data_IF_294853447141
#
_entry.id   IF_294853447141
#
_cell.length_a   1.000
_cell.length_b   1.000
_cell.length_c   1.000
_cell.angle_alpha   90.00
_cell.angle_beta   90.00
_cell.angle_gamma   90.00
#
_symmetry.space_group_name_H-M   'P 1'
#
loop_
_entity.id
_entity.type
_entity.pdbx_description
1 polymer ?
#
# COMPACT_ATOMS: atom_id res chain seq x y z
N UNK A 1 9.12 -6.17 -27.19
CA UNK A 1 8.78 -6.82 -26.59
C UNK A 1 9.50 -8.25 -26.63
N UNK A 2 10.31 -8.96 -26.49
CA UNK A 2 10.89 -10.42 -26.77
C UNK A 2 9.90 -11.33 -26.59
N UNK A 3 9.98 -12.35 -28.06
CA UNK A 3 9.20 -13.39 -28.21
C UNK A 3 9.48 -14.71 -27.20
N UNK A 4 10.48 -14.73 -26.18
CA UNK A 4 10.19 -15.44 -24.82
C UNK A 4 9.27 -14.40 -23.69
N UNK A 5 9.50 -13.51 -23.29
CA UNK A 5 8.90 -12.87 -22.89
C UNK A 5 7.07 -13.06 -22.59
N UNK A 6 7.06 -13.06 -23.83
CA UNK A 6 5.31 -12.96 -24.08
C UNK A 6 4.70 -14.87 -23.74
N UNK A 7 6.19 -15.49 -23.95
CA UNK A 7 5.69 -17.18 -24.02
C UNK A 7 5.59 -17.31 -22.35
N UNK A 8 6.33 -16.63 -21.39
CA UNK A 8 6.54 -17.19 -19.82
C UNK A 8 4.90 -16.26 -19.52
N UNK A 9 4.72 -14.87 -20.03
CA UNK A 9 3.95 -14.13 -19.56
C UNK A 9 2.69 -15.28 -19.74
N UNK A 10 2.10 -15.62 -21.12
CA UNK A 10 1.35 -16.44 -21.31
C UNK A 10 0.91 -18.00 -21.00
N UNK A 11 2.06 -18.10 -20.10
CA UNK A 11 2.59 -19.77 -19.45
C UNK A 11 1.94 -19.17 -18.04
N UNK A 12 1.92 -18.37 -17.56
CA UNK A 12 1.91 -17.56 -16.39
C UNK A 12 0.24 -17.44 -15.81
N UNK A 13 -0.20 -16.85 -16.93
CA UNK A 13 -1.33 -16.47 -16.89
C UNK A 13 -2.77 -17.28 -17.06
N UNK A 14 -1.95 -18.97 -17.28
CA UNK A 14 -2.43 -20.12 -17.26
C UNK A 14 -2.27 -20.93 -16.07
N UNK A 15 -1.59 -20.60 -14.97
CA UNK A 15 -1.44 -21.20 -14.02
C UNK A 15 -2.37 -20.71 -12.98
N UNK A 16 -3.58 -21.81 -12.72
CA UNK A 16 -4.09 -21.36 -11.49
C UNK A 16 -4.29 -22.06 -10.42
N UNK A 17 -4.59 -22.33 -8.90
CA UNK A 17 -4.64 -22.90 -8.05
C UNK A 17 -3.64 -22.25 -7.24
N UNK A 18 -3.24 -21.24 -7.23
CA UNK A 18 -2.77 -20.41 -6.05
C UNK A 18 -3.10 -20.48 -4.59
N UNK A 19 -1.98 -21.11 -4.04
CA UNK A 19 -2.42 -20.55 -2.50
C UNK A 19 -3.29 -19.05 -2.23
N UNK A 20 -4.00 -19.28 -1.51
CA UNK A 20 -4.67 -17.93 -0.96
C UNK A 20 -4.13 -16.61 -0.06
N UNK A 21 -2.43 -17.65 0.15
CA UNK A 21 -1.60 -16.77 0.94
C UNK A 21 -0.68 -16.07 -0.05
N UNK A 22 -0.55 -16.53 -1.69
CA UNK A 22 0.13 -16.42 -2.05
C UNK A 22 0.21 -15.42 -2.89
N UNK A 23 0.90 -14.54 -2.82
CA UNK A 23 0.77 -13.19 -4.01
C UNK A 23 1.13 -13.53 -5.73
N UNK A 24 0.27 -12.91 -6.72
CA UNK A 24 0.63 -13.10 -8.00
C UNK A 24 2.02 -13.30 -8.20
N UNK A 25 2.50 -13.52 -9.04
CA UNK A 25 4.09 -13.99 -9.72
C UNK A 25 4.30 -12.50 -10.31
N UNK A 26 4.82 -11.92 -10.17
CA UNK A 26 5.25 -10.88 -10.88
C UNK A 26 6.27 -10.80 -11.77
N UNK A 27 6.69 -11.03 -13.11
CA UNK A 27 7.56 -10.82 -14.05
C UNK A 27 8.55 -9.60 -14.85
N UNK A 28 9.85 -9.92 -14.22
CA UNK A 28 10.86 -8.71 -14.03
C UNK A 28 11.48 -9.43 -15.22
N UNK A 29 12.04 -8.48 -16.14
CA UNK A 29 13.16 -8.70 -16.75
C UNK A 29 14.31 -7.67 -16.36
N UNK A 30 15.47 -8.35 -16.51
CA UNK A 30 16.97 -7.03 -16.42
C UNK A 30 17.96 -7.27 -17.00
N UNK A 31 18.42 -6.30 -17.19
CA UNK A 31 19.69 -6.52 -18.45
C UNK A 31 20.89 -5.44 -18.21
N UNK A 32 21.68 -5.46 -18.92
CA UNK A 32 23.01 -4.58 -18.21
C UNK A 32 22.86 -2.97 -18.25
N UNK A 33 21.77 -2.68 -18.86
CA UNK A 33 21.38 -1.39 -18.98
C UNK A 33 19.88 -0.71 -17.69
N UNK A 34 19.68 -1.78 -17.14
CA UNK A 34 18.91 -1.97 -15.90
C UNK A 34 19.64 -1.44 -14.44
N UNK A 35 21.27 -1.26 -14.59
CA UNK A 35 22.14 -0.86 -13.32
C UNK A 35 21.83 0.80 -13.02
N UNK A 36 21.98 1.52 -11.80
CA UNK A 36 21.22 2.48 -11.15
C UNK A 36 22.63 3.62 -12.07
N UNK A 37 22.18 4.24 -12.42
CA UNK A 37 23.07 4.96 -13.08
C UNK A 37 23.51 6.32 -11.83
N UNK A 38 22.63 6.55 -10.75
CA UNK A 38 23.06 7.53 -9.51
C UNK A 38 22.01 6.75 -8.55
N UNK A 39 22.83 7.47 -7.46
CA UNK A 39 22.33 6.50 -6.03
C UNK A 39 22.10 8.26 -5.01
N UNK A 40 20.83 8.38 -4.81
CA UNK A 40 20.49 9.73 -4.48
C UNK A 40 20.51 9.34 -2.56
N UNK A 41 21.04 10.09 -1.28
CA UNK A 41 20.69 9.10 -0.41
C UNK A 41 20.34 10.18 0.74
N UNK A 42 19.31 10.60 1.06
CA UNK A 42 17.91 11.45 1.97
C UNK A 42 18.68 11.27 3.61
N UNK A 43 19.06 11.98 4.16
CA UNK A 43 19.21 12.14 5.61
C UNK A 43 18.79 13.16 6.26
N UNK A 44 18.43 13.28 7.25
CA UNK A 44 17.63 14.35 8.25
C UNK A 44 19.06 15.36 8.28
N UNK A 45 18.84 16.23 8.61
CA UNK A 45 19.47 17.61 9.26
C UNK A 45 19.43 17.31 10.67
N UNK A 46 20.58 18.10 11.79
CA UNK A 46 20.47 17.80 12.78
C UNK A 46 19.50 18.29 13.55
N UNK A 47 19.24 19.67 12.99
CA UNK A 47 17.91 20.23 14.09
C UNK A 47 16.32 19.48 13.52
N UNK A 48 16.28 18.30 12.38
CA UNK A 48 15.13 17.76 12.47
C UNK A 48 15.07 16.52 13.28
N UNK A 49 14.23 16.36 14.33
CA UNK A 49 14.35 15.45 15.28
C UNK A 49 13.06 14.15 14.77
N UNK A 50 12.37 14.62 13.55
CA UNK A 50 11.33 13.70 12.88
C UNK A 50 12.48 12.11 12.20
N UNK A 51 11.93 11.02 12.39
CA UNK A 51 12.62 10.22 12.08
C UNK A 51 12.76 9.85 10.62
N UNK A 52 13.77 9.84 9.78
CA UNK A 52 13.65 9.87 8.42
C UNK A 52 12.59 9.15 7.73
N UNK A 53 12.55 7.59 7.93
CA UNK A 53 12.09 6.56 7.44
C UNK A 53 10.18 6.81 7.56
N UNK A 54 9.97 8.25 8.22
CA UNK A 54 8.74 8.87 8.48
C UNK A 54 8.58 9.49 6.83
N UNK A 55 9.22 10.02 6.66
CA UNK A 55 9.46 10.98 4.62
C UNK A 55 9.36 9.82 3.69
N UNK A 56 8.98 8.65 3.62
CA UNK A 56 8.99 7.68 3.10
C UNK A 56 7.60 8.21 1.92
N UNK A 57 6.73 8.46 2.26
CA UNK A 57 5.51 9.27 1.45
C UNK A 57 5.95 10.43 0.85
N UNK A 58 6.49 11.09 1.52
CA UNK A 58 7.39 12.23 0.70
C UNK A 58 7.98 11.97 -0.47
N UNK A 59 8.64 11.17 -0.17
CA UNK A 59 10.37 10.68 -0.97
C UNK A 59 9.43 10.17 -1.80
N UNK A 60 8.20 9.33 -1.83
CA UNK A 60 7.59 8.69 -3.23
C UNK A 60 7.01 8.92 -3.88
N UNK A 61 6.19 10.37 -3.24
CA UNK A 61 4.66 11.17 -4.25
C UNK A 61 5.90 11.96 -4.42
N UNK A 62 6.09 12.67 -4.22
CA UNK A 62 7.57 13.93 -4.92
C UNK A 62 8.49 14.18 -5.51
N UNK A 63 9.81 13.11 -3.86
CA UNK A 63 11.11 13.41 -5.00
C UNK A 63 10.89 12.40 -5.88
N UNK A 64 10.82 10.91 -5.78
CA UNK A 64 10.61 9.87 -7.23
C UNK A 64 9.53 10.34 -7.95
N UNK A 65 8.13 10.87 -8.31
CA UNK A 65 7.80 11.03 -8.70
C UNK A 65 8.34 12.21 -10.01
N UNK A 66 8.89 13.45 -9.27
CA UNK A 66 9.60 14.54 -9.86
C UNK A 66 10.73 13.80 -11.03
N UNK A 67 11.52 12.81 -9.94
CA UNK A 67 12.72 12.49 -10.76
C UNK A 67 12.34 11.61 -11.69
N UNK A 68 11.33 10.58 -12.26
CA UNK A 68 10.76 10.53 -13.06
C UNK A 68 10.19 10.79 -14.07
N UNK A 69 9.84 12.02 -14.48
CA UNK A 69 9.55 12.87 -15.31
C UNK A 69 10.35 13.65 -16.18
N UNK A 70 11.85 13.15 -15.82
CA UNK A 70 12.92 13.92 -16.65
C UNK A 70 13.18 12.99 -17.52
N UNK A 71 13.46 13.72 -18.66
CA UNK A 71 13.97 12.99 -19.62
C UNK A 71 15.11 11.84 -19.26
N UNK A 72 15.36 10.71 -19.73
CA UNK A 72 16.65 9.72 -19.60
C UNK A 72 16.04 9.14 -18.65
N UNK A 73 15.26 9.49 -17.31
CA UNK A 73 14.95 8.18 -16.16
C UNK A 73 14.07 7.60 -16.66
N UNK A 74 13.94 6.64 -16.79
CA UNK A 74 13.34 5.19 -16.59
C UNK A 74 12.51 4.78 -15.64
N UNK A 75 13.18 4.59 -14.22
CA UNK A 75 12.38 4.31 -13.05
C UNK A 75 13.22 4.87 -12.16
N UNK A 76 12.69 5.26 -10.79
CA UNK A 76 13.67 5.42 -9.79
C UNK A 76 12.94 4.48 -8.73
N UNK A 77 13.80 3.71 -7.79
CA UNK A 77 13.16 2.51 -6.80
C UNK A 77 13.45 2.77 -5.63
N UNK A 78 13.20 3.86 -4.51
CA UNK A 78 13.03 3.76 -2.90
C UNK A 78 13.43 2.91 -1.95
N UNK A 79 14.13 2.59 -1.19
CA UNK A 79 14.30 1.89 -0.66
C UNK A 79 14.72 2.88 0.88
N UNK A 80 14.57 2.11 1.75
CA UNK A 80 14.59 2.30 3.23
C UNK A 80 13.20 3.04 3.99
N UNK A 81 12.26 3.35 3.27
CA UNK A 81 11.34 4.00 3.71
C UNK A 81 10.33 2.44 4.31
N UNK A 82 9.29 3.06 4.86
CA UNK A 82 8.20 2.56 5.76
C UNK A 82 6.84 2.55 5.35
N UNK A 83 6.53 2.02 4.76
CA UNK A 83 4.87 2.21 4.63
C UNK A 83 3.67 2.29 5.61
N UNK A 84 2.84 3.50 5.39
CA UNK A 84 1.99 3.80 6.11
C UNK A 84 0.95 2.83 5.97
N UNK A 85 0.16 2.40 7.09
CA UNK A 85 -0.68 1.19 7.62
C UNK A 85 -1.46 2.15 8.58
N UNK A 86 -2.86 1.55 8.47
CA UNK A 86 -4.21 1.36 9.40
C UNK A 86 -3.55 0.54 9.87
N UNK A 87 -3.52 0.56 11.42
CA UNK A 87 -3.17 -0.43 12.33
C UNK A 87 -4.32 -0.61 13.46
N UNK A 88 -4.55 -2.03 13.08
CA UNK A 88 -5.94 -2.21 13.96
C UNK A 88 -5.16 -3.26 15.17
N UNK A 89 -5.12 -2.84 16.25
CA UNK A 89 -4.76 -3.31 17.79
C UNK A 89 -5.89 -4.03 18.50
N UNK A 90 -5.82 -5.29 18.54
CA UNK A 90 -7.52 -5.68 19.42
C UNK A 90 -6.98 -5.43 20.77
N UNK A 91 -8.02 -6.12 21.53
CA UNK A 91 -8.00 -5.90 22.90
C UNK A 91 -8.68 -7.30 22.83
N UNK A 92 -7.83 -8.56 23.35
CA UNK A 92 -7.94 -9.77 23.57
C UNK A 92 -9.25 -10.21 24.67
N UNK A 93 -9.25 -9.23 26.12
CA UNK A 93 -10.39 -8.70 26.79
C UNK A 93 -11.56 -8.59 26.26
N UNK A 94 -11.25 -7.33 25.47
CA UNK A 94 -12.90 -7.03 24.87
C UNK A 94 -12.96 -7.89 24.09
N UNK A 95 -12.17 -9.02 23.21
CA UNK A 95 -13.41 -9.79 22.40
C UNK A 95 -13.83 -11.04 23.22
N UNK A 96 -13.47 -11.24 24.16
CA UNK A 96 -13.95 -12.49 24.66
C UNK A 96 -14.99 -12.17 25.89
N UNK A 97 -15.26 -10.88 25.86
CA UNK A 97 -16.37 -10.06 26.81
C UNK A 97 -17.65 -10.18 25.73
N UNK A 98 -17.32 -9.81 23.97
CA UNK A 98 -18.30 -10.23 23.81
C UNK A 98 -18.52 -11.58 23.05
N UNK A 99 -17.93 -12.34 22.89
CA UNK A 99 -17.61 -13.96 22.21
C UNK A 99 -17.18 -13.86 21.01
N UNK A 100 -15.99 -13.11 20.54
CA UNK A 100 -15.73 -12.48 19.34
C UNK A 100 -14.37 -13.27 19.29
N UNK A 101 -13.97 -13.53 18.38
CA UNK A 101 -12.59 -14.07 18.06
C UNK A 101 -11.55 -13.11 16.76
N UNK A 102 -10.84 -13.12 16.77
CA UNK A 102 -9.21 -12.53 15.98
C UNK A 102 -10.34 -12.96 14.51
N UNK A 103 -10.28 -14.19 14.00
CA UNK A 103 -10.86 -14.60 12.32
C UNK A 103 -12.04 -13.61 12.18
N UNK A 104 -12.77 -13.47 13.71
CA UNK A 104 -14.17 -12.90 13.22
C UNK A 104 -13.58 -11.38 12.83
N UNK A 105 -13.32 -10.80 13.52
CA UNK A 105 -12.83 -9.50 13.20
C UNK A 105 -11.94 -9.45 11.73
N UNK A 106 -11.35 -10.45 11.38
CA UNK A 106 -10.64 -10.29 10.22
C UNK A 106 -11.87 -10.65 8.96
N UNK A 107 -12.44 -11.27 9.32
CA UNK A 107 -13.48 -11.83 8.21
C UNK A 107 -14.43 -10.11 7.88
N UNK A 108 -15.19 -9.83 9.12
CA UNK A 108 -15.48 -8.50 8.78
C UNK A 108 -15.26 -7.63 8.28
N UNK A 109 -13.86 -7.47 8.71
CA UNK A 109 -12.60 -6.27 8.20
C UNK A 109 -13.07 -6.44 6.56
N UNK A 110 -12.54 -7.89 6.15
CA UNK A 110 -12.46 -8.43 4.64
C UNK A 110 -13.67 -7.68 4.20
N UNK A 111 -15.01 -8.36 4.75
CA UNK A 111 -16.38 -7.90 3.86
C UNK A 111 -16.09 -6.84 3.90
N UNK A 112 -16.03 -5.81 4.71
CA UNK A 112 -16.91 -4.56 4.82
C UNK A 112 -15.45 -3.61 4.00
N UNK A 113 -14.33 -4.29 3.52
CA UNK A 113 -13.51 -3.33 2.77
C UNK A 113 -13.41 -3.94 1.20
N UNK A 114 -14.57 -3.92 0.80
CA UNK A 114 -14.99 -4.02 -0.74
C UNK A 114 -15.50 -3.48 -1.40
N UNK A 115 -15.01 -2.87 -2.47
CA UNK A 115 -15.59 -2.06 -3.53
C UNK A 115 -16.29 -2.80 -3.98
N UNK A 116 -17.75 -2.63 -4.44
CA UNK A 116 -18.68 -3.31 -5.36
C UNK A 116 -18.92 -2.49 -6.53
N UNK A 117 -19.54 -3.04 -7.42
CA UNK A 117 -19.87 -2.00 -8.67
C UNK A 117 -21.10 -3.03 -8.56
N UNK A 118 -22.29 -2.17 -8.31
CA UNK A 118 -23.93 -2.84 -7.25
C UNK A 118 -24.87 -2.97 -8.76
N UNK A 119 -24.44 -2.40 -10.20
CA UNK A 119 -25.26 -2.10 -11.25
C UNK A 119 -25.07 -0.80 -11.62
N UNK A 120 -25.61 -0.72 -12.98
CA UNK A 120 -26.38 0.78 -13.57
C UNK A 120 -27.98 0.76 -13.44
N UNK A 121 -27.87 1.69 -13.94
CA UNK A 121 -29.29 2.21 -13.84
C UNK A 121 -29.44 3.66 -15.13
N UNK A 122 -30.03 3.14 -15.95
CA UNK A 122 -30.36 3.43 -17.30
C UNK A 122 -31.31 4.83 -17.15
N UNK A 123 -31.49 5.73 -17.27
CA UNK A 123 -32.26 6.90 -17.60
C UNK A 123 -31.99 7.67 -18.48
N UNK A 124 -33.18 7.37 -19.86
CA UNK A 124 -32.48 8.03 -21.20
C UNK A 124 -31.88 7.58 -21.33
N UNK A 125 -30.96 8.63 -22.01
CA UNK A 125 -29.78 8.20 -22.79
C UNK A 125 -28.22 8.66 -21.82
N UNK A 126 -29.08 8.43 -20.29
CA UNK A 126 -27.92 8.77 -19.55
C UNK A 126 -27.58 7.00 -18.75
N UNK A 127 -26.22 6.99 -18.74
CA UNK A 127 -26.43 5.88 -18.06
C UNK A 127 -25.79 5.83 -16.87
N UNK A 128 -25.94 5.76 -15.47
CA UNK A 128 -24.96 5.45 -14.07
C UNK A 128 -24.92 4.42 -13.80
N UNK A 129 -23.42 4.28 -13.48
CA UNK A 129 -22.81 3.49 -12.54
C UNK A 129 -22.66 3.83 -11.42
N UNK A 130 -24.04 3.01 -10.51
CA UNK A 130 -23.86 3.01 -9.15
C UNK A 130 -22.89 1.91 -8.40
N UNK A 131 -21.54 2.80 -8.09
CA UNK A 131 -20.70 1.95 -7.36
C UNK A 131 -20.79 2.01 -5.95
N UNK A 132 -20.52 0.97 -4.95
CA UNK A 132 -20.36 1.40 -3.61
C UNK A 132 -19.26 1.19 -3.13
N UNK A 133 -18.49 2.24 -2.82
CA UNK A 133 -17.46 2.60 -2.17
C UNK A 133 -16.88 1.87 -0.42
N UNK A 134 -16.85 0.92 -0.66
CA UNK A 134 -16.61 0.07 0.41
C UNK A 134 -14.87 -0.01 1.32
N UNK A 135 -14.44 1.12 0.46
CA UNK A 135 -12.90 0.94 1.29
C UNK A 135 -12.99 2.29 2.60
N UNK A 136 -12.40 1.22 3.55
CA UNK A 136 -12.35 1.63 5.05
C UNK A 136 -10.41 2.36 4.73
N UNK A 137 -10.37 3.52 4.20
CA UNK A 137 -9.09 4.49 4.03
C UNK A 137 -9.54 5.31 5.57
N UNK A 138 -9.99 4.98 6.29
CA UNK A 138 -10.25 6.04 7.53
C UNK A 138 -10.10 5.50 8.98
N UNK A 139 -9.34 5.84 9.67
CA UNK A 139 -9.82 5.05 10.89
C UNK A 139 -11.23 5.49 11.75
N UNK A 140 -11.57 6.42 11.32
CA UNK A 140 -12.86 6.77 11.69
C UNK A 140 -14.17 5.58 11.07
N UNK A 141 -14.08 5.58 9.92
CA UNK A 141 -14.20 4.65 9.34
C UNK A 141 -14.29 2.78 9.76
N UNK A 142 -13.22 2.81 9.97
CA UNK A 142 -12.63 1.48 10.52
C UNK A 142 -13.29 1.30 12.21
N UNK A 143 -13.35 2.17 12.89
CA UNK A 143 -13.59 2.25 14.23
C UNK A 143 -15.62 1.91 14.36
N UNK A 144 -15.93 2.52 13.30
CA UNK A 144 -17.34 2.33 13.13
C UNK A 144 -17.96 0.77 12.26
N UNK A 145 -17.29 -0.08 12.16
CA UNK A 145 -17.58 -1.32 11.72
C UNK A 145 -18.13 -2.01 12.65
N UNK A 146 -19.21 -2.49 12.51
CA UNK A 146 -19.90 -3.16 13.32
C UNK A 146 -19.55 -4.30 12.75
N UNK A 147 -18.97 -4.98 14.24
CA UNK A 147 -18.45 -6.44 14.26
C UNK A 147 -19.94 -7.44 14.49
N UNK A 148 -20.70 -7.30 15.70
CA UNK A 148 -21.81 -8.35 15.75
C UNK A 148 -23.09 -7.06 16.34
N UNK A 149 -24.21 -7.89 16.22
CA UNK A 149 -25.42 -7.10 16.44
C UNK A 149 -26.06 -8.52 17.55
N UNK A 150 -26.44 -7.85 18.38
CA UNK A 150 -27.30 -9.03 19.50
C UNK A 150 -28.66 -8.13 19.67
N UNK A 151 -29.31 -8.61 19.41
CA UNK A 151 -30.84 -8.67 19.88
C UNK A 151 -31.00 -9.09 21.30
N UNK A 152 -31.71 -7.79 22.45
CA UNK A 152 -32.40 -8.69 23.72
C UNK A 152 -33.27 -8.92 23.42
N UNK A 153 -33.70 -10.42 23.58
CA UNK A 153 -34.99 -11.55 23.61
C UNK A 153 -36.10 -10.35 24.47
N UNK A 154 -35.48 -10.21 25.58
CA UNK A 154 -36.95 -9.30 26.32
C UNK A 154 -37.26 -8.08 25.83
N UNK A 155 -36.63 -7.57 25.39
CA UNK A 155 -36.81 -6.31 25.18
C UNK A 155 -36.50 -5.83 23.60
N UNK A 156 -36.21 -6.51 22.76
CA UNK A 156 -36.75 -6.53 21.21
C UNK A 156 -35.08 -5.47 20.72
N UNK A 157 -34.56 -4.91 21.93
CA UNK A 157 -33.33 -3.69 21.79
C UNK A 157 -32.02 -4.18 21.04
N UNK A 158 -31.86 -4.01 20.08
CA UNK A 158 -30.50 -4.01 19.27
C UNK A 158 -29.37 -3.72 19.46
N UNK A 159 -28.52 -4.10 20.10
CA UNK A 159 -27.03 -3.80 20.26
C UNK A 159 -26.07 -3.91 19.33
N UNK A 160 -25.35 -2.65 19.01
CA UNK A 160 -24.36 -3.13 18.12
C UNK A 160 -22.88 -3.19 18.81
N UNK A 161 -21.93 -4.28 18.81
CA UNK A 161 -20.73 -3.99 19.39
C UNK A 161 -19.54 -3.68 18.22
N UNK A 162 -19.08 -2.77 17.96
CA UNK A 162 -18.67 -1.65 17.27
C UNK A 162 -16.94 -2.38 17.32
N UNK A 163 -16.37 -2.12 16.29
CA UNK A 163 -14.56 -2.39 16.17
C UNK A 163 -14.19 -1.55 17.49
N UNK A 164 -14.26 -0.82 17.48
CA UNK A 164 -13.66 0.56 18.83
C UNK A 164 -14.36 -0.01 20.23
N UNK A 165 -14.99 -0.86 20.50
CA UNK A 165 -15.23 -1.31 21.44
C UNK A 165 -14.50 -2.63 21.74
N UNK A 166 -13.60 -3.31 20.88
CA UNK A 166 -12.83 -4.00 21.05
C UNK A 166 -11.16 -3.70 20.24
N UNK A 167 -10.97 -2.63 20.28
CA UNK A 167 -9.90 -2.53 19.25
C UNK A 167 -9.61 -1.29 19.57
N UNK A 168 -7.90 -0.56 19.44
CA UNK A 168 -7.80 0.79 19.34
C UNK A 168 -7.13 0.59 17.86
N UNK A 169 -7.77 1.33 16.97
CA UNK A 169 -7.83 1.72 15.44
C UNK A 169 -6.40 3.10 15.43
N UNK A 170 -5.72 3.27 14.62
CA UNK A 170 -4.71 4.10 14.02
C UNK A 170 -3.93 4.34 12.75
N UNK A 171 -3.29 5.42 12.66
CA UNK A 171 -2.46 5.08 11.53
C UNK A 171 -0.92 4.50 12.32
N UNK A 172 -0.71 3.72 11.48
CA UNK A 172 0.91 3.20 11.87
C UNK A 172 1.92 3.01 11.08
N UNK A 173 2.98 2.20 11.03
CA UNK A 173 3.97 2.17 9.89
C UNK A 173 4.08 0.56 9.98
N UNK A 174 4.25 -0.21 8.66
CA UNK A 174 4.54 -1.36 8.46
C UNK A 174 5.86 -1.68 9.51
N UNK A 175 6.11 -3.38 9.94
CA UNK A 175 7.10 -3.39 10.47
C UNK A 175 8.31 -3.37 9.17
N UNK A 176 9.74 -2.51 10.22
CA UNK A 176 11.03 -2.44 9.01
C UNK A 176 11.28 -3.74 8.96
N UNK A 177 11.50 -3.75 7.43
CA UNK A 177 12.42 -4.78 6.78
C UNK A 177 13.64 -4.55 6.45
N UNK A 178 14.27 -3.51 6.18
CA UNK A 178 15.12 -2.83 5.68
C UNK A 178 15.57 -1.35 6.47
N UNK A 179 17.27 -1.43 6.48
CA UNK A 179 17.17 -0.22 7.61
C UNK A 179 18.62 -0.26 6.99
N UNK A 180 18.60 1.26 6.03
CA UNK A 180 19.45 1.65 5.40
C UNK A 180 20.25 3.11 6.47
N UNK A 181 21.58 2.92 6.54
CA UNK A 181 22.40 4.21 7.04
C UNK A 181 23.43 4.52 6.42
N UNK A 182 23.53 5.93 6.25
CA UNK A 182 24.80 6.41 5.78
C UNK A 182 25.97 7.05 6.98
N UNK A 183 27.04 6.34 6.75
CA UNK A 183 27.81 6.98 7.99
C UNK A 183 27.46 6.96 9.07
N UNK A 184 26.41 5.74 9.30
CA UNK A 184 26.15 5.43 10.92
C UNK A 184 24.51 6.19 10.80
N UNK A 185 24.17 7.15 10.34
CA UNK A 185 22.95 7.90 10.38
C UNK A 185 22.00 6.97 9.37
N UNK A 186 20.60 6.88 10.10
CA UNK A 186 19.67 6.36 8.75
C UNK A 186 19.42 7.72 7.85
N UNK A 187 18.79 6.47 6.36
CA UNK A 187 18.93 7.28 5.45
C UNK A 187 17.50 6.91 4.62
N UNK A 188 17.39 7.50 3.74
CA UNK A 188 16.61 6.90 2.34
C UNK A 188 17.46 6.73 1.47
N UNK A 189 17.42 5.43 0.58
CA UNK A 189 18.15 5.99 -0.96
C UNK A 189 16.92 5.74 -1.96
N UNK A 190 17.33 6.63 -2.91
CA UNK A 190 16.54 6.59 -3.91
C UNK A 190 17.80 6.46 -4.96
N UNK A 191 17.37 4.99 -6.48
CA UNK A 191 18.44 4.84 -7.07
C UNK A 191 17.33 5.23 -7.96
N UNK A 192 17.99 6.02 -9.47
CA UNK A 192 17.83 6.24 -11.01
C UNK A 192 18.29 5.17 -11.57
N UNK A 193 17.53 4.90 -12.23
CA UNK A 193 18.09 3.83 -13.68
C UNK A 193 17.77 4.47 -15.08
N UNK A 194 18.32 4.44 -15.78
CA UNK A 194 18.43 5.26 -17.17
C UNK A 194 17.43 4.56 -18.21
N UNK A 195 16.57 5.09 -19.07
CA UNK A 195 15.98 4.86 -20.25
C UNK A 195 16.98 4.04 -21.35
N UNK A 196 16.78 3.11 -22.12
CA UNK A 196 17.82 2.32 -23.19
C UNK A 196 18.21 3.64 -24.16
N UNK A 197 19.56 3.60 -24.19
CA UNK A 197 19.79 5.04 -25.19
C UNK A 197 20.42 6.19 -24.39
N UNK A 198 19.51 6.46 -23.88
CA UNK A 198 19.92 8.02 -22.73
C UNK A 198 20.98 8.54 -22.48
N UNK A 199 21.28 9.73 -22.90
CA UNK A 199 22.46 10.34 -22.11
C UNK A 199 22.76 10.79 -20.75
N UNK A 200 23.70 9.96 -20.16
CA UNK A 200 23.73 9.78 -18.83
C UNK A 200 23.73 10.90 -18.54
N UNK A 201 24.91 11.67 -19.04
CA UNK A 201 25.63 13.25 -18.84
C UNK A 201 23.90 14.39 -18.44
N UNK A 202 23.40 14.57 -19.56
CA UNK A 202 22.49 14.74 -20.09
C UNK A 202 21.08 14.89 -18.46
N UNK A 203 20.72 13.11 -18.46
CA UNK A 203 19.63 12.95 -17.43
C UNK A 203 20.20 13.16 -16.15
N UNK A 204 21.39 13.28 -15.92
CA UNK A 204 21.99 13.67 -14.66
C UNK A 204 22.19 15.41 -14.20
N UNK A 205 22.25 15.94 -15.39
CA UNK A 205 22.20 17.11 -15.12
C UNK A 205 20.54 18.10 -15.11
N UNK A 206 19.67 17.12 -15.66
CA UNK A 206 18.11 17.32 -15.12
C UNK A 206 17.95 17.07 -13.88
N UNK A 207 18.47 15.88 -13.33
CA UNK A 207 17.86 15.70 -11.99
C UNK A 207 18.59 16.58 -10.98
N UNK A 208 19.41 17.10 -11.60
CA UNK A 208 20.20 18.01 -10.26
C UNK A 208 19.64 19.75 -10.62
N UNK A 209 18.98 19.99 -11.68
CA UNK A 209 18.38 21.40 -12.03
C UNK A 209 16.85 21.45 -10.80
#
# INVERSE_FOLDING_TARGET
MSRALLLVANRLDRVTGYPDEADEPILRTSGPDDQPMAWFILYRVAENERPIETYGDFADDVVRSRMERIEGVAHVTLMGNVERELKVVVDPAGLARYGLTVPDVVRVLRQANVSMTVGDVKEGKRRYVVRSEGELTTPERIRAVVLRSITDPETGRVSRVRLADVAEVGFGYKERTVTIRQMGRPALILSAVRTIGANVMETMAGIRA
#
